data_IF_728748215702
#
_entry.id   IF_728748215702
#
_cell.length_a   1.000
_cell.length_b   1.000
_cell.length_c   1.000
_cell.angle_alpha   90.00
_cell.angle_beta   90.00
_cell.angle_gamma   90.00
#
_symmetry.space_group_name_H-M   'P 1'
#
loop_
_entity.id
_entity.type
_entity.pdbx_description
1 polymer ?
#
# COMPACT_ATOMS: atom_id res chain seq x y z
N UNK A 1 -27.29 12.57 -16.68
CA UNK A 1 -25.82 12.69 -15.76
C UNK A 1 -26.84 11.83 -14.76
N UNK A 2 -26.25 10.61 -14.84
CA UNK A 2 -27.00 9.44 -13.83
C UNK A 2 -25.31 9.13 -13.76
N UNK A 3 -24.97 8.93 -12.49
CA UNK A 3 -24.15 7.90 -11.94
C UNK A 3 -23.02 8.72 -10.75
N UNK A 4 -24.15 8.53 -9.49
CA UNK A 4 -22.86 9.05 -8.40
C UNK A 4 -23.71 8.25 -7.06
N UNK A 5 -24.25 7.30 -6.82
CA UNK A 5 -24.27 6.62 -5.88
C UNK A 5 -23.86 5.24 -6.04
N UNK A 6 -23.61 4.66 -7.17
CA UNK A 6 -23.01 2.86 -7.47
C UNK A 6 -21.55 3.23 -6.64
N UNK A 7 -20.58 3.98 -7.39
CA UNK A 7 -19.28 3.65 -7.31
C UNK A 7 -18.70 4.26 -5.51
N UNK A 8 -20.27 4.70 -4.64
CA UNK A 8 -19.86 5.18 -2.81
C UNK A 8 -19.43 3.80 -1.85
N UNK A 9 -20.60 2.97 -2.57
CA UNK A 9 -20.58 1.49 -2.22
C UNK A 9 -19.44 0.84 -2.38
N UNK A 10 -19.36 0.85 -3.42
CA UNK A 10 -18.05 -0.33 -3.53
C UNK A 10 -16.49 0.36 -3.27
N UNK A 11 -16.15 1.90 -2.60
CA UNK A 11 -15.39 2.32 -2.47
C UNK A 11 -15.15 2.29 -0.73
N UNK A 12 -16.69 2.19 0.21
CA UNK A 12 -16.74 1.73 1.16
C UNK A 12 -16.40 0.28 1.63
N UNK A 13 -16.72 -0.71 0.63
CA UNK A 13 -16.34 -1.97 0.64
C UNK A 13 -15.29 -2.02 0.67
N UNK A 14 -14.04 -1.82 -0.32
CA UNK A 14 -12.93 -1.62 -0.21
C UNK A 14 -12.05 -1.61 0.67
N UNK A 15 -12.25 0.22 1.53
CA UNK A 15 -11.81 0.68 2.52
C UNK A 15 -12.18 -0.40 3.76
N UNK A 16 -13.29 -0.99 3.89
CA UNK A 16 -13.22 -1.90 5.02
C UNK A 16 -12.75 -3.38 4.57
N UNK A 17 -12.29 -3.75 3.84
CA UNK A 17 -11.21 -4.69 3.51
C UNK A 17 -9.71 -4.09 3.77
N UNK A 18 -9.33 -3.19 3.85
CA UNK A 18 -7.79 -2.50 3.78
C UNK A 18 -8.00 -2.63 5.11
N UNK A 19 -9.08 -2.43 5.66
CA UNK A 19 -8.84 -1.95 7.37
C UNK A 19 -8.74 -3.37 8.30
N UNK A 20 -9.54 -3.85 7.01
CA UNK A 20 -9.39 -5.80 7.82
C UNK A 20 -8.11 -5.84 7.62
N UNK A 21 -7.25 -5.91 6.54
CA UNK A 21 -6.27 -6.44 6.17
C UNK A 21 -5.07 -6.43 7.29
N UNK A 22 -5.27 -4.87 7.31
CA UNK A 22 -4.18 -4.03 8.62
C UNK A 22 -4.54 -4.38 10.02
N UNK A 23 -5.62 -4.75 10.57
CA UNK A 23 -6.14 -5.06 11.79
C UNK A 23 -5.10 -6.91 11.69
N UNK A 24 -5.64 -7.66 11.44
CA UNK A 24 -4.68 -8.94 10.97
C UNK A 24 -3.75 -8.72 10.97
N UNK A 25 -3.25 -7.81 10.20
CA UNK A 25 -1.51 -8.40 10.48
C UNK A 25 -0.98 -7.30 11.40
N UNK A 26 -1.80 -6.32 12.13
CA UNK A 26 -1.49 -5.90 13.78
C UNK A 26 -1.73 -7.00 14.19
N UNK A 27 -2.36 -8.31 14.10
CA UNK A 27 -2.41 -9.45 15.30
C UNK A 27 -1.51 -10.34 15.06
N UNK A 28 -1.00 -10.76 13.71
CA UNK A 28 0.02 -11.36 13.40
C UNK A 28 1.27 -10.63 14.35
N UNK A 29 1.71 -9.76 14.28
CA UNK A 29 2.71 -8.45 15.07
C UNK A 29 2.54 -9.07 16.70
N UNK A 30 1.36 -8.81 17.25
CA UNK A 30 1.43 -8.75 18.46
C UNK A 30 1.64 -9.68 19.32
N UNK A 31 2.57 -9.43 20.25
CA UNK A 31 3.23 -10.37 21.47
C UNK A 31 2.42 -10.76 22.32
N UNK A 32 0.97 -9.83 22.44
CA UNK A 32 0.00 -10.57 23.05
C UNK A 32 -1.14 -11.43 22.87
N UNK A 33 -1.36 -11.45 21.50
CA UNK A 33 -2.06 -12.64 20.74
C UNK A 33 -1.89 -13.72 20.86
N UNK A 34 -2.42 -14.62 21.16
CA UNK A 34 -2.08 -16.22 20.79
C UNK A 34 -1.50 -16.69 20.19
N UNK A 35 -0.97 -17.76 20.09
CA UNK A 35 -0.60 -18.61 18.31
C UNK A 35 -2.15 -18.88 17.42
N UNK A 36 -3.00 -19.49 18.09
CA UNK A 36 -4.21 -19.27 17.54
C UNK A 36 -4.70 -18.60 16.70
N UNK A 37 -4.76 -17.47 17.65
CA UNK A 37 -5.31 -16.37 16.84
C UNK A 37 -4.37 -15.77 15.87
N UNK A 38 -3.26 -16.20 15.45
CA UNK A 38 -2.13 -15.39 15.03
C UNK A 38 -2.96 -16.17 13.41
N UNK A 39 -2.62 -17.85 13.87
CA UNK A 39 -2.72 -18.51 12.82
C UNK A 39 -4.43 -18.26 11.78
N UNK A 40 -5.05 -18.14 12.81
CA UNK A 40 -6.70 -17.43 12.26
C UNK A 40 -6.23 -16.40 10.92
N UNK A 41 -5.77 -15.28 11.53
CA UNK A 41 -5.63 -14.05 11.41
C UNK A 41 -4.59 -14.11 10.10
N UNK A 42 -3.76 -15.02 9.75
CA UNK A 42 -2.65 -15.50 8.58
C UNK A 42 -3.34 -16.27 7.63
N UNK A 43 -4.76 -17.39 7.74
CA UNK A 43 -5.60 -17.90 6.78
C UNK A 43 -6.96 -16.88 6.63
N UNK A 44 -7.18 -16.13 7.34
CA UNK A 44 -8.12 -14.88 7.12
C UNK A 44 -7.52 -14.50 5.92
N UNK A 45 -6.46 -13.64 6.08
CA UNK A 45 -5.30 -12.50 5.31
C UNK A 45 -4.97 -13.63 3.61
N UNK A 46 -4.79 -14.72 3.77
CA UNK A 46 -4.18 -15.29 2.94
C UNK A 46 -5.75 -15.91 1.62
N UNK A 47 -7.16 -16.54 2.46
CA UNK A 47 -7.64 -16.90 1.88
C UNK A 47 -9.00 -15.92 1.45
N UNK A 48 -9.08 -15.15 2.40
CA UNK A 48 -10.10 -14.10 1.87
C UNK A 48 -10.45 -12.62 1.71
N UNK A 49 -8.69 -12.01 2.30
CA UNK A 49 -8.60 -10.51 1.81
C UNK A 49 -7.77 -10.80 0.98
N UNK A 50 -6.77 -11.68 0.24
CA UNK A 50 -5.69 -12.13 -0.71
C UNK A 50 -4.63 -10.78 -0.43
N UNK A 51 -4.35 -10.82 1.01
CA UNK A 51 -2.79 -10.21 1.47
C UNK A 51 -2.97 -8.86 0.92
N UNK A 52 -2.21 -7.61 0.49
CA UNK A 52 -2.36 -6.45 0.17
C UNK A 52 -2.80 -5.84 -0.94
N UNK A 53 -3.44 -7.02 -2.02
CA UNK A 53 -4.36 -6.11 -3.14
C UNK A 53 -5.43 -5.52 -2.82
N UNK A 54 -6.26 -5.15 -1.90
CA UNK A 54 -6.89 -4.45 -1.54
C UNK A 54 -6.58 -2.95 -1.08
N UNK A 55 -5.53 -2.73 -0.93
CA UNK A 55 -4.44 -1.31 -0.95
C UNK A 55 -4.15 -0.69 -2.61
N UNK A 56 -3.82 -1.71 -3.23
CA UNK A 56 -3.45 -1.37 -4.63
C UNK A 56 -4.71 -0.47 -4.96
N UNK A 57 -6.06 -1.71 -5.33
CA UNK A 57 -7.21 -1.35 -5.75
C UNK A 57 -7.64 -0.06 -4.67
N UNK A 58 -7.65 0.22 -3.68
CA UNK A 58 -8.30 1.77 -3.36
C UNK A 58 -7.35 2.86 -4.00
N UNK A 59 -5.81 2.11 -4.15
CA UNK A 59 -5.13 3.76 -4.23
C UNK A 59 -5.46 3.87 -5.88
N UNK A 60 -5.81 2.68 -6.75
CA UNK A 60 -6.42 3.29 -8.28
C UNK A 60 -7.98 3.51 -7.98
N UNK A 61 -8.68 3.58 -7.81
CA UNK A 61 -9.67 3.57 -7.21
C UNK A 61 -10.15 5.20 -6.57
N UNK A 62 -9.00 5.76 -5.69
CA UNK A 62 -9.07 6.97 -4.71
C UNK A 62 -7.98 7.88 -5.26
N UNK A 63 -7.34 6.94 -5.67
CA UNK A 63 -5.79 8.18 -5.80
C UNK A 63 -6.11 8.93 -7.52
N UNK A 64 -6.00 9.99 -7.71
CA UNK A 64 -5.45 10.40 -9.11
C UNK A 64 -4.14 9.64 -9.53
N UNK A 65 -4.20 8.85 -10.64
CA UNK A 65 -3.45 8.07 -10.76
C UNK A 65 -1.74 8.88 -11.18
N UNK A 66 -2.02 10.40 -11.50
CA UNK A 66 -0.82 11.18 -11.67
C UNK A 66 -0.02 11.40 -10.17
N UNK A 67 -0.82 10.93 -9.08
CA UNK A 67 -0.44 11.81 -7.55
C UNK A 67 0.15 10.43 -7.42
N UNK A 68 0.37 8.85 -7.68
CA UNK A 68 0.56 7.67 -7.02
C UNK A 68 2.28 7.57 -7.80
N UNK A 69 2.47 8.18 -8.67
CA UNK A 69 4.00 8.21 -8.89
C UNK A 69 4.79 9.62 -8.03
N UNK A 70 4.23 10.99 -8.39
CA UNK A 70 4.66 11.71 -7.31
C UNK A 70 4.68 11.10 -5.78
N UNK A 71 3.64 10.30 -5.17
CA UNK A 71 3.87 10.10 -4.24
C UNK A 71 4.94 8.72 -3.68
N UNK A 72 4.79 8.73 -4.41
CA UNK A 72 6.39 7.14 -4.34
C UNK A 72 7.44 7.67 -4.82
N UNK A 73 7.83 8.76 -5.31
CA UNK A 73 9.00 9.98 -5.71
C UNK A 73 9.14 10.40 -4.64
N UNK A 74 8.07 10.88 -4.04
CA UNK A 74 8.27 11.77 -2.43
C UNK A 74 8.75 11.00 -1.37
N UNK A 75 8.07 9.80 -1.05
CA UNK A 75 8.59 8.64 -0.52
C UNK A 75 10.04 8.15 -0.43
N UNK A 76 10.29 7.52 -1.55
CA UNK A 76 11.71 7.47 -2.06
C UNK A 76 12.71 8.37 -1.73
N UNK A 77 12.32 9.79 -2.13
CA UNK A 77 13.16 10.98 -1.65
C UNK A 77 13.36 10.95 0.09
N UNK A 78 12.32 10.73 0.59
CA UNK A 78 12.53 10.99 2.32
C UNK A 78 13.36 9.78 2.65
N UNK A 79 12.95 8.64 2.19
CA UNK A 79 13.73 7.57 2.25
C UNK A 79 15.82 7.80 2.36
N UNK A 80 15.61 8.59 1.24
CA UNK A 80 16.75 8.86 1.41
C UNK A 80 18.28 9.60 2.08
N UNK A 81 17.29 10.83 2.30
CA UNK A 81 16.98 11.73 3.36
C UNK A 81 17.13 11.02 5.06
N UNK A 82 16.50 9.96 5.01
CA UNK A 82 16.51 9.86 6.78
C UNK A 82 17.51 8.92 7.46
N UNK A 83 18.04 9.77 8.26
CA UNK A 83 19.61 9.19 9.01
C UNK A 83 19.51 7.56 9.27
N UNK A 84 18.10 7.45 10.10
CA UNK A 84 17.75 5.94 10.18
C UNK A 84 18.04 5.19 9.39
N UNK A 85 18.03 5.17 8.25
CA UNK A 85 18.03 4.48 6.81
C UNK A 85 19.90 3.80 7.01
N UNK A 86 19.73 3.04 6.31
CA UNK A 86 20.91 2.11 5.99
C UNK A 86 21.49 3.20 4.69
N UNK A 87 22.65 3.23 4.88
CA UNK A 87 23.45 3.63 3.55
C UNK A 87 22.71 2.31 2.17
N UNK A 88 22.89 1.55 2.18
CA UNK A 88 22.16 0.66 1.20
C UNK A 88 20.99 0.77 0.87
N UNK A 89 20.27 1.07 2.07
CA UNK A 89 18.85 1.71 2.00
C UNK A 89 18.51 3.02 1.02
N UNK A 90 19.37 3.86 1.47
CA UNK A 90 19.17 5.24 0.73
C UNK A 90 19.79 4.87 -0.77
N UNK A 91 20.78 3.99 -1.07
CA UNK A 91 20.91 3.96 -2.14
C UNK A 91 19.76 3.65 -3.24
N UNK A 92 19.73 2.14 -2.80
CA UNK A 92 18.40 1.65 -3.72
C UNK A 92 17.22 2.49 -3.70
N UNK A 93 16.85 3.39 -2.61
CA UNK A 93 15.99 4.62 -3.24
C UNK A 93 16.40 5.66 -4.32
N UNK A 94 17.37 6.00 -4.28
CA UNK A 94 17.82 6.31 -5.28
C UNK A 94 17.93 6.22 -6.49
N UNK A 95 18.18 4.85 -6.46
CA UNK A 95 18.37 3.61 -7.76
C UNK A 95 16.92 3.68 -8.58
N UNK A 96 15.85 3.68 -7.67
CA UNK A 96 14.93 3.35 -8.07
C UNK A 96 13.61 4.91 -8.44
N UNK A 97 14.42 5.71 -7.61
CA UNK A 97 14.21 7.21 -8.25
C UNK A 97 14.50 7.85 -9.58
N UNK A 98 15.33 7.21 -9.77
CA UNK A 98 16.18 7.79 -11.39
C UNK A 98 15.69 6.65 -12.06
N UNK A 99 15.27 5.97 -11.93
CA UNK A 99 14.84 4.90 -12.66
C UNK A 99 12.96 5.24 -12.82
N UNK A 100 12.41 5.90 -12.16
CA UNK A 100 10.87 6.07 -12.18
C UNK A 100 11.35 7.31 -13.63
N UNK A 101 11.71 8.47 -13.17
CA UNK A 101 12.25 9.63 -13.77
C UNK A 101 12.29 9.49 -15.18
N UNK A 102 13.22 8.03 -15.31
CA UNK A 102 13.75 7.83 -16.69
C UNK A 102 12.17 7.24 -17.22
N UNK A 103 11.37 6.34 -16.79
CA UNK A 103 10.22 5.97 -17.06
C UNK A 103 9.14 6.90 -17.52
N UNK A 104 9.46 7.69 -16.26
CA UNK A 104 8.34 9.21 -16.92
C UNK A 104 8.70 9.99 -18.01
N UNK A 105 10.12 10.18 -18.55
CA UNK A 105 10.64 10.84 -19.73
C UNK A 105 10.08 9.76 -21.37
N UNK A 106 10.30 8.86 -20.69
CA UNK A 106 10.13 7.80 -22.19
C UNK A 106 8.75 7.36 -22.50
N UNK A 107 7.44 8.17 -21.31
CA UNK A 107 6.23 7.98 -21.53
C UNK A 107 5.12 9.42 -22.04
N UNK A 108 6.40 10.29 -22.36
CA UNK A 108 5.75 11.62 -22.20
C UNK A 108 6.31 11.85 -24.21
#
# INVERSE_FOLDING_TARGET
MSNSREDNDVSASTEDRVNAVRGYKATLHNPRVSDQAKQHAQDVLDNELQGDKPRQDLYSARGDPNKVGFRVAAGLKAAQKNPRNSERGKQRAGEKLDEMSRQSEESS
#
